data_IF_955983212663
#
_entry.id   IF_955983212663
#
_cell.length_a   1.000
_cell.length_b   1.000
_cell.length_c   1.000
_cell.angle_alpha   90.00
_cell.angle_beta   90.00
_cell.angle_gamma   90.00
#
_symmetry.space_group_name_H-M   'P 1'
#
loop_
_entity.id
_entity.type
_entity.pdbx_description
1 polymer ?
#
# COMPACT_ATOMS: atom_id res chain seq x y z
N UNK A 1 25.77 24.70 7.37
CA UNK A 1 24.20 24.79 8.09
C UNK A 1 23.96 25.66 9.19
N UNK A 2 23.28 27.14 9.49
CA UNK A 2 23.65 27.29 10.41
C UNK A 2 23.04 27.30 11.67
N UNK A 3 23.07 27.75 12.87
CA UNK A 3 23.47 26.81 14.29
C UNK A 3 21.77 26.76 14.62
N UNK A 4 20.86 27.92 13.92
CA UNK A 4 19.20 28.11 14.34
C UNK A 4 18.51 27.44 13.69
N UNK A 5 19.20 26.94 12.61
CA UNK A 5 18.21 26.34 11.06
C UNK A 5 18.23 24.36 12.14
N UNK A 6 19.21 24.32 12.22
CA UNK A 6 19.87 23.03 13.31
C UNK A 6 18.51 22.61 14.75
N UNK A 7 18.82 23.71 15.22
CA UNK A 7 17.77 24.40 16.75
C UNK A 7 16.52 24.09 16.15
N UNK A 8 16.06 24.70 15.25
CA UNK A 8 14.41 24.89 14.83
C UNK A 8 14.46 23.43 14.64
N UNK A 9 14.81 22.34 13.90
CA UNK A 9 15.08 20.80 13.07
C UNK A 9 14.87 20.50 14.45
N UNK A 10 16.08 20.77 15.64
CA UNK A 10 15.91 19.38 16.43
C UNK A 10 14.62 19.35 17.80
N UNK A 11 13.80 20.65 17.50
CA UNK A 11 12.46 21.08 18.44
C UNK A 11 11.68 20.48 17.69
N UNK A 12 11.57 20.96 16.82
CA UNK A 12 10.67 20.35 15.51
C UNK A 12 10.59 18.12 15.92
N UNK A 13 11.73 17.89 15.30
CA UNK A 13 12.49 16.18 15.89
C UNK A 13 11.62 15.69 16.84
N UNK A 14 11.85 16.78 18.15
CA UNK A 14 11.32 16.26 19.31
C UNK A 14 9.41 15.94 19.40
N UNK A 15 9.22 17.11 18.91
CA UNK A 15 7.76 16.57 18.66
C UNK A 15 7.12 15.25 17.53
N UNK A 16 8.08 15.18 16.62
CA UNK A 16 7.96 14.05 15.79
C UNK A 16 8.27 12.91 15.86
N UNK A 17 8.66 12.48 17.08
CA UNK A 17 9.59 11.25 17.51
C UNK A 17 8.55 11.22 18.43
N UNK A 18 8.18 12.06 19.54
CA UNK A 18 7.24 11.78 20.50
C UNK A 18 5.48 11.30 19.70
N UNK A 19 5.58 11.98 18.43
CA UNK A 19 4.26 11.72 17.43
C UNK A 19 4.58 10.04 17.39
N UNK A 20 6.02 9.83 16.82
CA UNK A 20 5.88 8.79 16.07
C UNK A 20 6.22 7.37 17.66
N UNK A 21 6.24 7.85 18.71
CA UNK A 21 5.94 6.70 20.35
C UNK A 21 4.46 6.57 19.69
N UNK A 22 3.34 7.33 19.44
CA UNK A 22 2.15 6.96 19.89
C UNK A 22 1.62 6.27 18.34
N UNK A 23 2.03 6.77 17.59
CA UNK A 23 1.71 6.15 16.02
C UNK A 23 2.39 5.31 16.03
N UNK A 24 3.13 4.13 16.53
CA UNK A 24 3.80 3.24 16.14
C UNK A 24 3.57 2.56 17.78
N UNK A 25 2.87 3.05 18.48
CA UNK A 25 2.23 2.17 19.84
C UNK A 25 3.52 1.39 20.43
N UNK A 26 4.17 2.06 20.75
CA UNK A 26 5.79 1.77 20.72
C UNK A 26 5.77 0.90 22.21
N UNK A 27 5.11 1.60 23.15
CA UNK A 27 4.80 0.78 24.76
C UNK A 27 3.79 -0.10 24.55
N UNK A 28 3.11 -0.20 24.00
CA UNK A 28 2.27 -1.85 23.92
C UNK A 28 2.92 -3.08 23.08
N UNK A 29 3.98 -2.18 22.03
CA UNK A 29 4.92 -3.32 21.28
C UNK A 29 6.23 -4.21 22.29
N UNK A 30 6.86 -2.88 22.96
CA UNK A 30 7.34 -3.53 24.25
C UNK A 30 6.96 -4.58 25.13
N UNK A 31 5.34 -4.13 25.60
CA UNK A 31 5.02 -5.23 26.46
C UNK A 31 4.81 -6.49 25.96
N UNK A 32 4.20 -6.34 24.63
CA UNK A 32 4.19 -7.74 23.79
C UNK A 32 5.36 -8.48 23.46
N UNK A 33 6.95 -7.48 23.37
CA UNK A 33 7.91 -8.18 23.16
C UNK A 33 8.27 -8.82 24.06
N UNK A 34 7.94 -8.36 25.53
CA UNK A 34 8.36 -9.16 26.74
C UNK A 34 7.71 -10.43 26.55
N UNK A 35 6.14 -10.36 26.72
CA UNK A 35 5.49 -11.75 26.88
C UNK A 35 5.65 -12.63 25.72
N UNK A 36 5.81 -12.49 24.71
CA UNK A 36 6.32 -13.23 23.62
C UNK A 36 7.87 -13.83 24.07
N UNK A 37 8.94 -12.51 24.50
CA UNK A 37 10.29 -13.13 24.58
C UNK A 37 10.21 -14.89 25.80
N UNK A 38 9.10 -14.09 26.81
CA UNK A 38 8.62 -15.21 28.15
C UNK A 38 8.53 -16.35 27.25
N UNK A 39 7.26 -16.55 26.17
CA UNK A 39 7.02 -17.31 25.49
C UNK A 39 7.81 -18.39 25.18
N UNK A 40 8.56 -18.15 24.97
CA UNK A 40 10.33 -18.39 23.69
C UNK A 40 10.96 -19.45 24.68
N UNK A 41 11.22 -18.92 25.97
CA UNK A 41 11.99 -19.49 26.93
C UNK A 41 11.41 -21.02 27.54
N UNK A 42 9.74 -20.92 27.54
CA UNK A 42 8.99 -21.98 27.75
C UNK A 42 9.36 -23.30 27.48
N UNK A 43 9.40 -24.53 28.59
CA UNK A 43 9.85 -25.72 27.91
C UNK A 43 8.42 -25.99 26.63
N UNK A 44 9.18 -26.80 25.72
CA UNK A 44 8.33 -27.27 24.54
C UNK A 44 7.72 -26.36 23.62
N UNK A 45 8.63 -25.10 23.84
CA UNK A 45 8.22 -23.99 22.71
C UNK A 45 8.34 -24.52 21.45
N UNK A 46 10.02 -25.25 21.02
CA UNK A 46 10.61 -25.57 20.08
C UNK A 46 10.03 -26.95 19.67
N UNK A 47 9.30 -27.48 20.38
CA UNK A 47 8.46 -28.75 19.76
C UNK A 47 7.63 -28.87 18.41
N UNK A 48 6.35 -27.19 18.53
CA UNK A 48 6.25 -27.09 16.99
C UNK A 48 6.92 -25.81 15.83
N UNK A 49 7.50 -26.17 15.46
CA UNK A 49 8.47 -25.36 14.04
C UNK A 49 7.81 -24.45 13.91
N UNK A 50 6.65 -24.58 13.09
CA UNK A 50 5.78 -23.63 12.52
C UNK A 50 5.15 -22.68 13.33
N UNK A 51 4.42 -23.29 14.75
CA UNK A 51 4.34 -21.85 16.30
C UNK A 51 5.79 -20.97 16.38
N UNK A 52 6.77 -21.68 16.70
CA UNK A 52 7.72 -20.92 16.93
C UNK A 52 8.68 -20.10 15.88
N UNK A 53 8.28 -20.44 14.49
CA UNK A 53 8.89 -19.82 13.21
C UNK A 53 7.61 -18.43 13.56
N UNK A 54 6.44 -18.44 13.53
CA UNK A 54 5.53 -17.63 13.31
C UNK A 54 5.95 -16.45 14.53
N UNK A 55 6.22 -17.07 15.93
CA UNK A 55 5.96 -16.37 17.36
C UNK A 55 7.42 -15.34 17.05
N UNK A 56 9.16 -15.99 16.46
CA UNK A 56 10.25 -15.49 16.05
C UNK A 56 9.82 -13.87 15.21
N UNK A 57 9.25 -14.75 13.93
CA UNK A 57 9.25 -13.42 12.99
C UNK A 57 8.39 -12.38 13.70
N UNK A 58 7.07 -12.62 13.82
CA UNK A 58 6.66 -11.80 14.68
C UNK A 58 7.57 -10.74 15.92
N UNK A 59 7.97 -11.59 16.79
CA UNK A 59 9.14 -11.31 17.80
C UNK A 59 9.81 -10.21 17.48
N UNK A 60 10.53 -10.86 16.23
CA UNK A 60 11.65 -9.93 15.09
C UNK A 60 11.31 -8.61 14.39
N UNK A 61 9.78 -8.60 13.87
CA UNK A 61 9.42 -6.99 13.38
C UNK A 61 9.08 -6.53 14.26
N UNK A 62 8.46 -6.58 15.20
CA UNK A 62 8.35 -5.70 16.46
C UNK A 62 9.76 -4.96 16.95
N UNK A 63 10.74 -6.34 17.32
CA UNK A 63 11.58 -6.06 17.72
C UNK A 63 12.41 -4.88 16.69
N UNK A 64 12.47 -4.54 15.68
CA UNK A 64 13.17 -4.11 14.64
C UNK A 64 12.66 -2.19 14.81
N UNK A 65 11.13 -2.46 14.85
CA UNK A 65 10.67 -1.30 14.99
C UNK A 65 11.09 -0.20 15.93
N UNK A 66 11.06 -0.69 17.22
CA UNK A 66 11.12 -0.54 18.69
C UNK A 66 12.86 -0.45 18.50
N UNK A 67 13.84 -1.09 18.30
CA UNK A 67 15.29 -0.66 18.41
C UNK A 67 15.94 0.39 17.32
N UNK A 68 15.04 0.17 15.93
CA UNK A 68 14.98 1.83 15.24
C UNK A 68 14.19 3.14 15.95
N UNK A 69 13.56 3.28 16.72
CA UNK A 69 12.83 4.23 17.44
C UNK A 69 14.06 4.27 18.63
N UNK A 70 14.59 3.23 19.44
CA UNK A 70 15.09 3.58 20.59
C UNK A 70 16.49 4.22 19.69
N UNK A 71 16.98 3.94 18.71
CA UNK A 71 18.12 4.71 18.21
C UNK A 71 18.09 6.09 17.77
N UNK A 72 16.65 5.92 17.40
CA UNK A 72 16.61 7.81 17.11
C UNK A 72 16.33 8.72 17.89
N UNK A 73 15.35 8.15 19.09
CA UNK A 73 15.86 8.60 20.51
C UNK A 73 17.40 8.77 20.98
N UNK A 74 18.35 7.82 21.11
CA UNK A 74 19.26 8.16 21.24
C UNK A 74 20.11 8.91 20.48
N UNK A 75 20.01 8.93 19.11
CA UNK A 75 20.62 10.28 17.88
C UNK A 75 20.24 11.36 18.18
N UNK A 76 18.78 11.86 18.46
CA UNK A 76 18.61 13.16 19.11
C UNK A 76 19.21 13.75 20.54
N UNK A 77 19.36 12.69 21.38
CA UNK A 77 19.62 12.78 22.64
C UNK A 77 21.26 13.35 22.80
N UNK A 78 21.74 12.67 21.74
CA UNK A 78 23.13 13.01 21.63
C UNK A 78 23.46 14.69 20.72
N UNK A 79 22.55 14.60 19.84
CA UNK A 79 22.69 15.79 18.89
C UNK A 79 22.24 17.39 19.77
N UNK A 80 21.36 17.01 21.14
CA UNK A 80 21.44 18.04 21.27
C UNK A 80 22.15 18.34 22.78
N UNK A 81 22.98 17.06 23.24
CA UNK A 81 24.47 17.25 24.09
C UNK A 81 25.56 18.33 22.66
N UNK A 82 25.20 17.38 21.72
CA UNK A 82 26.57 18.40 20.66
C UNK A 82 26.03 20.09 20.81
N UNK A 83 24.80 20.17 20.14
CA UNK A 83 24.65 21.58 20.23
C UNK A 83 24.95 22.29 21.31
N UNK A 84 24.64 21.77 22.51
CA UNK A 84 24.61 22.39 23.85
C UNK A 84 26.38 23.11 24.01
N UNK A 85 26.95 21.94 23.37
CA UNK A 85 28.60 21.98 23.68
C UNK A 85 29.37 23.20 22.32
N UNK A 86 28.44 23.23 20.78
CA UNK A 86 28.90 23.69 20.09
C UNK A 86 28.45 25.27 20.35
N UNK A 87 27.82 25.45 20.97
CA UNK A 87 26.90 26.72 21.45
C UNK A 87 27.80 27.58 22.61
N UNK A 88 28.08 26.32 23.17
CA UNK A 88 29.49 26.86 24.58
C UNK A 88 30.76 27.41 24.09
N UNK A 89 31.19 26.39 23.08
CA UNK A 89 32.74 26.14 23.02
C UNK A 89 33.03 27.48 21.40
N UNK A 90 32.19 27.25 20.61
CA UNK A 90 32.01 28.30 19.43
C UNK A 90 33.11 27.63 18.62
N UNK A 91 33.38 26.05 18.81
CA UNK A 91 34.27 25.62 17.79
C UNK A 91 33.81 25.20 16.38
N UNK A 92 34.31 25.52 15.39
CA UNK A 92 34.18 24.82 13.88
C UNK A 92 34.40 23.51 14.14
N UNK A 93 35.50 22.90 14.43
CA UNK A 93 35.00 21.13 14.54
C UNK A 93 34.10 20.97 15.04
N UNK A 94 33.80 20.88 15.72
CA UNK A 94 32.32 20.48 16.88
C UNK A 94 31.24 20.93 15.55
N UNK A 95 30.95 22.00 15.42
CA UNK A 95 29.92 22.34 14.23
C UNK A 95 30.08 21.55 12.86
N UNK A 96 30.84 21.26 12.45
CA UNK A 96 31.68 20.59 11.26
C UNK A 96 30.47 19.08 11.49
N UNK A 97 31.12 18.53 12.85
CA UNK A 97 30.54 16.81 13.09
C UNK A 97 28.71 17.59 13.50
N UNK A 98 28.14 18.05 14.06
CA UNK A 98 27.16 18.35 14.26
C UNK A 98 25.96 18.84 13.06
N UNK A 99 26.56 19.05 12.43
CA UNK A 99 26.44 19.43 10.71
C UNK A 99 25.95 18.00 10.30
N UNK A 100 27.04 17.34 10.20
CA UNK A 100 27.41 16.28 9.57
C UNK A 100 26.11 15.09 10.60
N UNK A 101 26.34 14.62 11.30
CA UNK A 101 24.99 13.88 12.18
C UNK A 101 23.55 14.20 12.06
N UNK A 102 23.45 15.77 12.52
CA UNK A 102 22.32 15.87 12.06
C UNK A 102 21.43 15.83 10.84
N UNK A 103 22.35 15.89 9.55
CA UNK A 103 21.81 15.18 8.27
C UNK A 103 21.80 13.56 8.43
N UNK A 104 22.25 13.06 8.76
CA UNK A 104 22.54 11.39 8.71
C UNK A 104 21.40 11.30 9.90
N UNK A 105 20.84 12.09 10.72
CA UNK A 105 19.68 12.00 11.68
C UNK A 105 18.23 12.34 10.79
N UNK A 106 18.21 13.24 9.75
CA UNK A 106 17.20 13.15 9.01
C UNK A 106 16.87 12.31 8.34
N UNK A 107 18.42 11.75 7.29
CA UNK A 107 17.30 10.66 7.07
C UNK A 107 17.15 9.31 7.67
N UNK A 108 17.81 8.68 8.93
CA UNK A 108 16.85 8.06 9.77
C UNK A 108 15.74 8.15 10.06
N UNK A 109 15.56 9.67 10.32
CA UNK A 109 13.94 9.79 10.44
C UNK A 109 12.47 9.54 9.47
N UNK A 110 13.62 10.07 8.19
CA UNK A 110 12.87 9.95 6.89
C UNK A 110 12.42 8.19 6.54
N UNK A 111 13.25 7.50 7.01
CA UNK A 111 13.40 6.19 7.20
C UNK A 111 12.84 5.16 7.59
N UNK A 112 12.89 5.90 9.28
CA UNK A 112 11.65 4.95 9.86
C UNK A 112 10.66 5.66 10.39
N UNK A 113 10.15 6.95 9.55
CA UNK A 113 8.74 7.26 8.81
C UNK A 113 8.17 6.67 7.54
N UNK A 114 8.73 6.13 6.72
CA UNK A 114 8.55 5.17 5.79
C UNK A 114 8.05 3.64 6.79
N UNK A 115 9.07 3.34 7.55
CA UNK A 115 8.88 2.24 7.94
C UNK A 115 7.38 1.99 9.19
N UNK A 116 6.99 3.08 9.27
CA UNK A 116 5.81 3.65 10.11
C UNK A 116 4.28 3.69 9.04
N UNK A 117 4.60 4.29 7.77
CA UNK A 117 3.86 4.48 7.18
C UNK A 117 3.46 2.91 6.59
N UNK A 118 3.97 1.69 7.02
CA UNK A 118 3.89 0.55 6.32
C UNK A 118 4.00 -0.57 7.23
N UNK A 119 3.07 0.02 8.49
CA UNK A 119 2.82 -0.63 9.75
C UNK A 119 1.64 -1.73 10.40
N UNK A 120 0.67 -1.30 9.20
CA UNK A 120 -0.35 -1.93 9.76
C UNK A 120 -0.61 -3.52 9.49
N UNK A 121 -1.44 -4.36 9.79
CA UNK A 121 -0.87 -5.74 9.98
C UNK A 121 -0.97 -6.28 8.48
N UNK A 122 -1.85 -5.64 7.63
CA UNK A 122 -1.50 -6.54 6.00
C UNK A 122 -0.50 -5.93 5.15
N UNK A 123 0.16 -4.80 5.27
CA UNK A 123 1.01 -4.24 4.96
C UNK A 123 2.29 -4.96 4.43
N UNK A 124 2.97 -6.34 5.33
CA UNK A 124 4.18 -7.02 5.12
C UNK A 124 3.37 -7.70 3.67
N UNK A 125 2.25 -7.99 3.46
CA UNK A 125 1.77 -8.99 2.76
C UNK A 125 1.84 -8.76 1.03
N UNK A 126 1.78 -9.84 0.09
CA UNK A 126 2.08 -9.69 -0.94
C UNK A 126 0.49 -8.94 -1.44
N UNK A 127 0.27 -8.18 -2.97
CA UNK A 127 -0.15 -7.81 -3.31
C UNK A 127 -0.80 -8.37 -4.55
N UNK A 128 -2.33 -8.70 -4.70
CA UNK A 128 -2.91 -9.02 -5.67
C UNK A 128 -3.29 -7.20 -6.45
N UNK A 129 -3.46 -7.15 -7.71
CA UNK A 129 -3.29 -5.99 -8.32
C UNK A 129 -4.39 -6.20 -9.53
N UNK A 130 -5.67 -5.65 -9.68
CA UNK A 130 -6.42 -5.81 -10.63
C UNK A 130 -6.78 -4.63 -11.28
N UNK A 131 -6.19 -4.57 -13.11
CA UNK A 131 -6.33 -3.28 -13.84
C UNK A 131 -7.24 -3.58 -14.63
N UNK A 132 -8.52 -2.56 -14.70
CA UNK A 132 -9.75 -2.53 -15.74
C UNK A 132 -9.70 -1.66 -16.40
N UNK A 133 -10.03 -1.01 -17.70
CA UNK A 133 -10.24 0.01 -18.52
C UNK A 133 -11.71 0.35 -17.91
N UNK A 134 -11.86 1.85 -18.07
CA UNK A 134 -13.06 2.43 -17.83
C UNK A 134 -13.85 2.72 -19.15
N UNK A 135 -15.17 3.16 -19.25
CA UNK A 135 -15.42 3.75 -20.50
C UNK A 135 -14.47 4.51 -21.03
N UNK A 136 -14.57 4.14 -22.39
CA UNK A 136 -13.44 4.76 -23.85
C UNK A 136 -12.88 4.01 -24.70
N UNK A 137 -13.50 2.36 -24.71
CA UNK A 137 -12.67 1.69 -26.33
C UNK A 137 -11.24 1.56 -26.04
N UNK A 138 -11.07 1.68 -27.49
CA UNK A 138 -9.58 1.49 -27.55
C UNK A 138 -8.25 2.11 -26.21
N UNK A 139 -8.81 3.52 -26.65
CA UNK A 139 -8.31 4.41 -25.37
C UNK A 139 -7.98 4.16 -24.24
N UNK A 140 -9.08 3.63 -23.96
CA UNK A 140 -9.34 3.15 -22.01
C UNK A 140 -8.19 2.12 -21.81
N UNK A 141 -7.86 0.80 -22.75
CA UNK A 141 -7.46 -0.27 -23.06
C UNK A 141 -5.94 0.06 -23.04
N UNK A 142 -5.69 1.01 -23.87
CA UNK A 142 -4.30 1.65 -24.28
C UNK A 142 -3.94 2.43 -22.92
N UNK A 143 -4.85 2.62 -22.55
CA UNK A 143 -4.38 3.51 -20.64
C UNK A 143 -4.52 2.52 -19.73
N UNK A 144 -4.97 1.25 -19.40
CA UNK A 144 -5.32 -0.04 -18.89
C UNK A 144 -3.55 -0.36 -19.06
N UNK A 145 -2.98 -0.66 -20.13
CA UNK A 145 -1.53 -1.47 -20.39
C UNK A 145 -0.76 -0.40 -19.71
N UNK A 146 -0.82 1.07 -20.51
CA UNK A 146 0.21 1.97 -19.96
C UNK A 146 0.65 1.94 -17.86
N UNK A 147 -0.35 1.70 -17.58
CA UNK A 147 -0.94 1.60 -16.07
C UNK A 147 -0.60 0.03 -15.40
N UNK A 148 -0.57 -1.32 -16.17
CA UNK A 148 0.20 -2.09 -16.01
C UNK A 148 2.22 -2.17 -15.90
N UNK A 149 2.56 -1.59 -17.52
CA UNK A 149 3.52 -1.07 -17.59
C UNK A 149 4.21 -0.47 -16.28
N UNK A 150 3.75 0.46 -15.94
CA UNK A 150 4.19 1.76 -15.24
C UNK A 150 4.57 0.51 -13.87
N UNK A 151 3.41 0.10 -13.13
CA UNK A 151 3.98 -0.95 -11.80
C UNK A 151 4.74 -2.10 -12.31
N UNK A 152 5.08 -2.53 -13.69
CA UNK A 152 5.91 -3.46 -13.94
C UNK A 152 7.10 -2.56 -13.97
N UNK A 153 7.47 -1.31 -14.06
CA UNK A 153 8.94 -1.09 -13.97
C UNK A 153 9.52 -0.46 -12.57
N UNK A 154 7.79 -0.27 -11.88
CA UNK A 154 7.70 0.45 -10.33
C UNK A 154 8.43 -1.23 -9.51
N UNK A 155 7.53 -2.09 -9.89
CA UNK A 155 8.24 -3.65 -9.22
C UNK A 155 9.15 -3.76 -8.99
N UNK A 156 9.88 -3.45 -10.85
CA UNK A 156 11.29 -4.50 -10.70
C UNK A 156 12.60 -3.09 -10.44
N UNK A 157 11.85 -1.69 -9.56
CA UNK A 157 12.71 -1.24 -9.27
C UNK A 157 12.69 -1.49 -8.01
N UNK A 158 11.86 -1.61 -7.50
CA UNK A 158 11.72 -2.19 -5.66
C UNK A 158 12.06 -3.55 -5.39
N UNK A 159 12.81 -4.37 -6.87
CA UNK A 159 12.80 -5.58 -6.38
C UNK A 159 12.03 -6.84 -6.40
N UNK A 160 10.28 -6.22 -6.50
CA UNK A 160 9.53 -6.93 -6.06
C UNK A 160 8.95 -8.16 -7.60
N UNK A 161 9.00 -9.28 -6.99
CA UNK A 161 8.65 -10.43 -8.49
C UNK A 161 7.07 -10.21 -9.22
N UNK A 162 6.87 -10.12 -9.79
CA UNK A 162 5.39 -10.16 -10.46
C UNK A 162 5.38 -11.59 -11.57
N UNK A 163 4.02 -11.96 -10.45
CA UNK A 163 3.45 -12.64 -11.61
C UNK A 163 1.87 -13.14 -11.96
N UNK A 164 1.93 -12.78 -13.20
CA UNK A 164 0.45 -12.59 -14.06
C UNK A 164 -0.31 -14.01 -13.95
N UNK A 165 -1.75 -13.93 -13.21
CA UNK A 165 -2.84 -14.63 -13.20
C UNK A 165 -3.43 -14.54 -14.21
N UNK A 166 -3.79 -13.47 -14.63
CA UNK A 166 -4.89 -13.18 -15.67
C UNK A 166 -4.79 -12.01 -16.57
N UNK A 167 -4.38 -12.33 -17.88
CA UNK A 167 -4.43 -11.36 -18.50
C UNK A 167 -5.24 -11.24 -20.14
N UNK A 168 -6.11 -10.49 -20.57
CA UNK A 168 -6.86 -10.51 -21.64
C UNK A 168 -6.89 -9.27 -22.39
N UNK A 169 -6.33 -9.58 -23.40
CA UNK A 169 -5.77 -8.37 -25.03
C UNK A 169 -6.74 -7.29 -24.97
N UNK A 170 -6.72 -6.69 -25.73
CA UNK A 170 -7.97 -5.61 -26.07
C UNK A 170 -8.31 -6.21 -27.74
N UNK A 171 -9.45 -5.52 -28.07
CA UNK A 171 -9.54 -6.33 -29.25
C UNK A 171 -8.39 -5.83 -30.33
N UNK A 172 -7.77 -3.94 -30.54
CA UNK A 172 -7.24 -3.29 -31.58
C UNK A 172 -5.64 -2.91 -30.65
N UNK A 173 -5.83 -2.75 -29.72
CA UNK A 173 -4.80 -2.21 -28.52
C UNK A 173 -5.04 -2.31 -27.33
N UNK A 174 -3.91 -2.43 -25.97
CA UNK A 174 -4.08 -2.16 -24.71
C UNK A 174 -4.68 -3.83 -24.14
N UNK A 175 -5.09 -3.66 -23.03
CA UNK A 175 -5.81 -4.85 -22.74
C UNK A 175 -6.79 -4.49 -21.70
N UNK A 176 -7.70 -5.45 -21.91
CA UNK A 176 -9.15 -5.48 -21.86
C UNK A 176 -9.18 -5.81 -19.78
N UNK A 177 -8.34 -6.76 -19.51
CA UNK A 177 -7.95 -6.55 -18.00
C UNK A 177 -6.77 -7.28 -17.85
N UNK A 178 -6.17 -7.37 -16.51
CA UNK A 178 -5.01 -7.57 -15.93
C UNK A 178 -4.73 -8.10 -14.83
N UNK A 179 -5.00 -8.87 -14.17
CA UNK A 179 -4.87 -9.11 -12.78
C UNK A 179 -3.25 -10.46 -12.81
N UNK A 180 -2.36 -9.39 -11.92
CA UNK A 180 -1.03 -10.04 -11.40
C UNK A 180 -0.98 -10.02 -9.76
N UNK A 181 0.02 -10.96 -9.20
CA UNK A 181 0.05 -11.16 -7.71
C UNK A 181 1.74 -10.30 -7.81
N UNK A 182 1.63 -9.46 -6.89
CA UNK A 182 3.38 -8.96 -6.55
C UNK A 182 3.79 -9.69 -5.19
N UNK A 183 5.21 -10.26 -5.30
CA UNK A 183 5.70 -11.16 -4.18
C UNK A 183 6.88 -10.07 -3.72
N UNK A 184 6.63 -9.90 -2.99
CA UNK A 184 7.71 -8.64 -1.69
C UNK A 184 7.34 -8.35 -0.41
N UNK A 185 8.40 -8.03 0.45
CA UNK A 185 8.09 -7.37 1.71
C UNK A 185 7.10 -6.19 1.37
N UNK A 186 6.81 -5.59 1.95
CA UNK A 186 5.74 -4.63 1.89
C UNK A 186 4.82 -4.15 0.25
N UNK A 187 4.77 -5.67 -0.22
CA UNK A 187 4.53 -5.51 -1.32
C UNK A 187 2.36 -4.55 -1.37
N UNK A 188 1.28 -4.80 -0.92
CA UNK A 188 0.57 -4.67 -0.29
C UNK A 188 0.55 -3.25 0.22
N UNK A 189 1.41 -2.89 1.19
CA UNK A 189 1.62 -1.63 1.61
C UNK A 189 2.02 -0.29 0.92
N UNK A 190 2.29 -0.56 -0.22
CA UNK A 190 3.11 0.24 -0.96
C UNK A 190 1.62 0.27 -2.04
N UNK A 191 1.22 -0.66 -2.65
CA UNK A 191 0.29 -0.99 -3.87
C UNK A 191 -0.93 -0.49 -3.43
N UNK A 192 -1.43 -0.69 -2.24
CA UNK A 192 -2.85 -0.23 -1.45
C UNK A 192 -2.96 0.93 -1.57
N UNK A 193 -1.73 2.17 -1.71
CA UNK A 193 -1.88 3.82 -2.12
C UNK A 193 -2.54 4.08 -3.57
N UNK A 194 -2.31 2.91 -4.60
CA UNK A 194 -2.58 2.90 -5.89
C UNK A 194 -4.50 2.47 -6.43
N UNK A 195 -4.80 2.14 -5.05
CA UNK A 195 -5.95 1.38 -5.58
C UNK A 195 -6.96 2.62 -5.75
N UNK A 196 -8.05 2.98 -6.87
CA UNK A 196 -8.96 3.51 -7.51
C UNK A 196 -8.79 3.91 -8.32
N UNK A 197 -9.34 5.27 -9.25
CA UNK A 197 -10.14 5.41 -10.50
C UNK A 197 -8.37 6.02 -11.01
N UNK A 198 -7.75 5.80 -11.84
CA UNK A 198 -6.48 6.98 -13.05
C UNK A 198 -7.28 7.55 -14.03
N UNK A 199 -7.02 8.47 -13.93
CA UNK A 199 -7.40 9.89 -15.25
C UNK A 199 -6.44 10.13 -16.08
N UNK A 200 -6.23 9.74 -17.49
CA UNK A 200 -5.13 10.53 -18.48
C UNK A 200 -5.77 11.32 -19.64
N UNK A 201 -5.20 12.62 -19.44
CA UNK A 201 -5.35 13.37 -20.89
C UNK A 201 -4.42 13.52 -21.57
N UNK A 202 -4.45 12.85 -22.92
CA UNK A 202 -3.26 13.42 -24.11
C UNK A 202 -3.92 13.58 -25.22
N UNK A 203 -3.64 13.50 -26.35
CA UNK A 203 -4.21 13.70 -27.93
C UNK A 203 -3.96 11.68 -27.68
N UNK A 204 -5.06 11.88 -28.99
CA UNK A 204 -5.22 10.06 -29.15
C UNK A 204 -4.29 9.72 -30.05
N UNK A 205 -3.24 8.42 -29.98
CA UNK A 205 -2.95 8.23 -30.81
C UNK A 205 -3.89 7.24 -32.15
N UNK A 206 -5.31 6.99 -31.34
CA UNK A 206 -5.81 6.27 -32.22
C UNK A 206 -7.06 7.42 -32.93
N UNK A 207 -7.17 8.63 -32.92
CA UNK A 207 -8.04 9.42 -33.62
C UNK A 207 -7.27 10.10 -34.87
N UNK A 208 -7.69 9.84 -35.82
CA UNK A 208 -6.95 10.46 -37.06
C UNK A 208 -6.93 12.35 -37.27
N UNK A 209 -7.84 13.02 -36.66
CA UNK A 209 -7.56 13.86 -36.58
C UNK A 209 -7.19 14.86 -35.02
N UNK A 210 -6.50 13.48 -34.24
CA UNK A 210 -5.41 14.52 -33.02
C UNK A 210 -6.13 15.57 -32.15
N UNK A 211 -7.35 14.98 -32.06
CA UNK A 211 -8.06 15.35 -30.65
C UNK A 211 -7.75 14.84 -29.29
N UNK A 212 -7.59 15.90 -28.16
CA UNK A 212 -7.19 15.48 -26.94
C UNK A 212 -8.59 14.92 -26.23
N UNK A 213 -8.26 13.22 -25.88
CA UNK A 213 -8.99 12.47 -25.29
C UNK A 213 -8.94 12.59 -23.92
N UNK A 214 -9.72 11.80 -22.69
CA UNK A 214 -9.79 11.90 -21.40
C UNK A 214 -10.37 9.88 -21.26
N UNK A 215 -9.38 9.64 -20.87
CA UNK A 215 -9.45 8.25 -20.51
C UNK A 215 -9.40 7.67 -19.06
N UNK A 216 -10.30 6.55 -18.01
CA UNK A 216 -10.12 6.16 -17.28
C UNK A 216 -9.46 4.61 -17.33
N UNK A 217 -8.91 4.24 -15.88
CA UNK A 217 -8.66 3.02 -15.89
C UNK A 217 -8.84 2.48 -14.27
N UNK A 218 -9.48 1.53 -13.87
CA UNK A 218 -9.45 1.28 -12.60
C UNK A 218 -8.49 0.43 -11.76
N UNK A 219 -8.15 0.56 -10.76
CA UNK A 219 -6.69 -0.07 -10.34
C UNK A 219 -7.63 -0.34 -9.18
N UNK A 220 -7.36 -1.78 -8.65
CA UNK A 220 -7.93 -3.13 -6.95
C UNK A 220 -6.54 -3.06 -6.74
N UNK A 221 -6.22 -3.02 -5.57
CA UNK A 221 -5.28 -3.83 -4.82
C UNK A 221 -6.04 -4.35 -4.10
N UNK A 222 -5.27 -6.26 -3.43
CA UNK A 222 -5.74 -6.28 -2.04
C UNK A 222 -4.80 -7.14 -1.73
N UNK A 223 -4.49 -7.33 -0.58
CA UNK A 223 -3.39 -8.49 -0.06
C UNK A 223 -3.70 -9.93 -0.30
N UNK A 224 -2.54 -10.30 -0.05
CA UNK A 224 -2.26 -11.98 -0.60
C UNK A 224 -2.88 -12.65 1.11
N UNK A 225 -3.80 -13.01 1.14
CA UNK A 225 -4.02 -13.85 2.66
C UNK A 225 -3.21 -15.21 2.17
N UNK A 226 -2.81 -15.63 3.47
CA UNK A 226 -1.84 -16.68 3.60
C UNK A 226 -3.25 -17.87 3.99
N UNK A 227 -3.52 -19.50 4.00
CA UNK A 227 -4.21 -20.10 4.29
C UNK A 227 -4.59 -20.08 5.75
N UNK A 228 -3.71 -19.62 6.40
CA UNK A 228 -4.52 -19.18 7.83
C UNK A 228 -5.09 -18.58 8.47
N UNK A 229 -5.77 -17.54 7.31
CA UNK A 229 -7.23 -16.94 8.45
C UNK A 229 -8.46 -17.38 7.51
N UNK A 230 -9.19 -18.57 8.09
CA UNK A 230 -10.20 -19.00 8.27
C UNK A 230 -10.99 -18.34 8.09
N UNK A 231 -11.42 -17.88 6.57
CA UNK A 231 -12.57 -17.59 5.81
C UNK A 231 -13.00 -19.06 5.13
N UNK A 232 -14.36 -19.11 6.17
CA UNK A 232 -15.03 -20.47 6.41
C UNK A 232 -16.09 -20.31 4.53
N UNK A 233 -15.53 -20.74 3.70
CA UNK A 233 -15.80 -20.57 2.82
C UNK A 233 -16.64 -22.49 2.25
N UNK A 234 -17.43 -22.34 2.97
CA UNK A 234 -18.75 -23.66 2.00
C UNK A 234 -18.22 -23.93 0.77
N UNK A 235 -18.13 -25.69 0.52
CA UNK A 235 -18.15 -25.43 -1.20
C UNK A 235 -19.38 -25.72 -1.90
N UNK A 236 -20.65 -25.54 -1.02
CA UNK A 236 -22.11 -25.29 -1.39
C UNK A 236 -22.18 -24.11 -1.96
N UNK A 237 -21.21 -22.73 -1.67
CA UNK A 237 -21.53 -21.41 -1.72
C UNK A 237 -20.59 -20.94 -2.97
N UNK A 238 -19.99 -22.10 -3.85
CA UNK A 238 -19.23 -21.93 -5.14
C UNK A 238 -19.57 -22.44 -5.85
N UNK A 239 -19.83 -21.70 -6.74
CA UNK A 239 -20.00 -21.73 -8.19
C UNK A 239 -18.31 -21.98 -8.99
N UNK A 240 -17.80 -23.33 -10.00
CA UNK A 240 -16.59 -23.00 -10.06
C UNK A 240 -16.60 -23.84 -11.44
N UNK A 241 -16.50 -23.03 -12.64
CA UNK A 241 -16.66 -23.17 -14.19
C UNK A 241 -15.30 -23.01 -14.67
N UNK A 242 -14.89 -24.19 -16.03
CA UNK A 242 -14.00 -24.87 -16.06
C UNK A 242 -13.82 -24.16 -17.91
N UNK A 243 -12.88 -23.22 -18.55
CA UNK A 243 -13.19 -22.53 -19.80
C UNK A 243 -11.73 -22.87 -20.62
N UNK A 244 -11.86 -23.05 -21.74
CA UNK A 244 -10.31 -22.82 -22.64
C UNK A 244 -9.99 -21.26 -22.30
N UNK A 245 -8.40 -21.46 -22.27
CA UNK A 245 -8.20 -20.11 -21.42
C UNK A 245 -7.85 -19.51 -23.05
N UNK A 246 -8.06 -18.70 -23.34
CA UNK A 246 -7.87 -17.19 -24.68
C UNK A 246 -6.65 -16.73 -24.34
N UNK A 247 -6.02 -17.03 -25.51
CA UNK A 247 -4.17 -16.03 -25.16
C UNK A 247 -3.36 -16.58 -26.47
N UNK A 248 -2.40 -15.92 -26.99
CA UNK A 248 -1.98 -16.22 -28.37
C UNK A 248 -0.71 -17.47 -27.76
N UNK A 249 -1.23 -18.85 -28.68
CA UNK A 249 -0.67 -20.05 -27.59
C UNK A 249 -0.94 -21.13 -28.68
N UNK A 250 0.19 -21.62 -28.78
CA UNK A 250 0.32 -23.03 -29.74
C UNK A 250 -1.17 -24.29 -29.53
N UNK A 251 -1.38 -24.92 -30.39
CA UNK A 251 -2.14 -25.60 -30.11
C UNK A 251 -2.80 -26.72 -28.66
N UNK A 252 -1.91 -26.60 -27.69
CA UNK A 252 -2.32 -27.23 -26.88
C UNK A 252 -3.01 -26.58 -25.39
N UNK A 253 -3.23 -24.93 -25.85
CA UNK A 253 -4.24 -23.96 -24.76
C UNK A 253 -5.65 -23.79 -26.09
N UNK A 254 -5.59 -24.57 -26.95
CA UNK A 254 -7.47 -24.25 -27.23
C UNK A 254 -7.68 -25.53 -27.34
N UNK A 255 -7.18 -26.56 -26.48
CA UNK A 255 -7.71 -27.99 -26.48
C UNK A 255 -8.30 -28.31 -25.30
N UNK A 256 -7.12 -27.98 -24.04
CA UNK A 256 -8.11 -28.28 -22.79
C UNK A 256 -8.27 -27.05 -21.96
N UNK A 257 -9.48 -27.54 -21.44
CA UNK A 257 -10.19 -26.31 -20.84
C UNK A 257 -9.59 -26.78 -18.95
N UNK A 258 -8.32 -25.42 -18.88
CA UNK A 258 -7.25 -25.66 -17.80
C UNK A 258 -7.58 -23.97 -17.25
N UNK A 259 -8.60 -23.47 -18.01
CA UNK A 259 -9.24 -21.92 -17.48
C UNK A 259 -10.21 -22.11 -16.13
N UNK A 260 -9.67 -21.33 -14.65
CA UNK A 260 -10.27 -21.67 -14.13
C UNK A 260 -11.51 -20.34 -13.74
N UNK A 261 -13.05 -20.20 -13.35
CA UNK A 261 -13.93 -19.46 -12.83
C UNK A 261 -14.22 -19.72 -11.55
N UNK A 262 -14.02 -19.02 -10.41
CA UNK A 262 -14.98 -19.59 -9.14
C UNK A 262 -15.83 -18.22 -9.27
N UNK A 263 -16.84 -18.35 -8.93
CA UNK A 263 -18.49 -17.78 -8.22
C UNK A 263 -18.69 -18.07 -6.94
N UNK A 264 -18.64 -16.68 -6.08
CA UNK A 264 -19.18 -16.96 -4.48
C UNK A 264 -20.45 -16.77 -4.75
N UNK A 265 -21.73 -17.68 -4.58
CA UNK A 265 -23.06 -17.72 -4.80
C UNK A 265 -23.26 -16.34 -3.93
N UNK A 266 -23.57 -16.25 -2.23
CA UNK A 266 -23.73 -15.50 -1.50
C UNK A 266 -23.07 -13.90 -2.14
N UNK A 267 -22.06 -13.66 -2.60
CA UNK A 267 -21.31 -12.24 -2.60
C UNK A 267 -21.33 -11.89 -4.01
N UNK A 268 -21.60 -12.87 -5.01
CA UNK A 268 -21.52 -12.67 -6.22
C UNK A 268 -19.97 -12.18 -6.95
N UNK A 269 -19.01 -12.43 -5.98
CA UNK A 269 -17.69 -12.12 -6.52
C UNK A 269 -17.26 -13.63 -7.18
N UNK A 270 -16.73 -12.72 -8.23
CA UNK A 270 -16.22 -13.63 -9.96
C UNK A 270 -14.29 -13.27 -9.64
N UNK A 271 -13.90 -14.54 -10.08
CA UNK A 271 -12.52 -14.94 -10.11
C UNK A 271 -11.91 -15.44 -11.17
N UNK A 272 -11.16 -15.12 -11.76
CA UNK A 272 -10.82 -15.91 -12.92
C UNK A 272 -8.95 -16.47 -12.60
N UNK A 273 -8.80 -17.52 -13.27
CA UNK A 273 -7.07 -17.83 -13.28
C UNK A 273 -7.20 -19.26 -14.10
N UNK A 274 -5.85 -18.46 -15.17
CA UNK A 274 -5.61 -19.06 -16.10
C UNK A 274 -4.01 -19.16 -16.35
N UNK A 275 -3.43 -18.74 -15.36
CA UNK A 275 -1.83 -18.27 -15.50
C UNK A 275 -0.96 -20.00 -15.30
N UNK A 276 -1.65 -20.90 -15.35
CA UNK A 276 -0.96 -22.23 -15.29
C UNK A 276 -1.80 -23.55 -16.38
N UNK A 277 -0.74 -24.08 -16.71
CA UNK A 277 -1.41 -25.24 -17.25
C UNK A 277 -1.82 -26.39 -17.36
N UNK A 278 -2.34 -26.34 -15.92
CA UNK A 278 -2.44 -27.29 -14.44
C UNK A 278 -4.18 -26.84 -14.29
N UNK A 279 -5.15 -27.56 -14.80
CA UNK A 279 -6.15 -26.89 -14.05
C UNK A 279 -6.63 -27.10 -12.67
N UNK A 280 -5.94 -28.10 -11.87
CA UNK A 280 -5.81 -28.34 -10.36
C UNK A 280 -5.14 -26.76 -9.71
N UNK A 281 -4.08 -26.71 -10.32
CA UNK A 281 -3.02 -25.37 -9.88
C UNK A 281 -3.96 -24.11 -10.08
N UNK A 282 -4.55 -23.46 -11.38
CA UNK A 282 -5.34 -22.90 -11.57
C UNK A 282 -6.36 -22.74 -10.62
N UNK A 283 -7.25 -23.42 -10.40
CA UNK A 283 -8.43 -23.85 -8.95
C UNK A 283 -7.94 -23.59 -7.86
N UNK A 284 -6.41 -23.71 -7.72
CA UNK A 284 -5.94 -23.36 -6.00
C UNK A 284 -5.76 -21.99 -6.24
N UNK A 285 -5.05 -21.34 -6.98
CA UNK A 285 -4.50 -20.16 -6.91
C UNK A 285 -5.76 -19.19 -7.34
N UNK A 286 -7.27 -19.68 -7.73
CA UNK A 286 -8.34 -18.72 -7.90
C UNK A 286 -9.03 -18.87 -6.26
N UNK A 287 -9.07 -19.86 -5.80
CA UNK A 287 -9.51 -20.13 -4.26
C UNK A 287 -8.79 -18.69 -3.46
N UNK A 288 -6.93 -19.02 -3.69
CA UNK A 288 -6.89 -17.80 -3.00
C UNK A 288 -6.88 -16.53 -3.00
N UNK A 289 -7.15 -16.26 -4.78
CA UNK A 289 -7.75 -14.65 -5.04
C UNK A 289 -9.04 -14.37 -4.42
N UNK A 290 -10.09 -15.77 -4.53
CA UNK A 290 -11.47 -15.17 -3.89
C UNK A 290 -11.50 -15.45 -2.61
N UNK A 291 -10.24 -16.06 -1.85
CA UNK A 291 -10.68 -15.77 -0.15
C UNK A 291 -9.65 -14.35 -0.08
N UNK A 292 -8.94 -13.57 -0.80
CA UNK A 292 -8.43 -12.43 -0.35
C UNK A 292 -9.62 -11.45 -0.90
N UNK A 293 -10.28 -11.71 -2.07
CA UNK A 293 -11.47 -10.92 -1.98
C UNK A 293 -12.69 -10.54 -1.00
N UNK A 294 -13.05 -11.98 -0.74
CA UNK A 294 -13.95 -11.87 0.39
C UNK A 294 -13.37 -11.21 1.32
N UNK A 295 -12.35 -11.41 1.71
CA UNK A 295 -11.73 -10.82 2.98
C UNK A 295 -11.51 -9.07 3.07
N UNK A 296 -11.37 -8.57 1.81
CA UNK A 296 -11.50 -7.04 1.15
C UNK A 296 -13.24 -6.94 1.50
N UNK A 297 -14.33 -7.30 1.45
CA UNK A 297 -15.36 -7.24 1.32
C UNK A 297 -15.66 -7.14 2.65
N UNK A 298 -15.15 -7.87 3.33
CA UNK A 298 -15.62 -8.16 5.22
C UNK A 298 -14.93 -6.95 5.59
N UNK A 299 -13.54 -6.45 5.46
CA UNK A 299 -13.26 -5.24 5.69
C UNK A 299 -13.90 -4.02 5.37
N UNK A 300 -14.47 -4.16 4.12
CA UNK A 300 -15.21 -2.74 3.35
C UNK A 300 -16.74 -2.95 4.22
N UNK A 301 -17.51 -3.62 4.25
CA UNK A 301 -18.66 -4.05 5.36
C UNK A 301 -18.36 -3.98 6.40
N UNK A 302 -17.28 -3.86 7.21
CA UNK A 302 -17.01 -3.69 8.75
C UNK A 302 -16.60 -2.00 8.56
N UNK A 303 -15.76 -1.48 7.96
CA UNK A 303 -15.98 -0.17 7.71
C UNK A 303 -16.98 0.82 7.82
N UNK A 304 -17.81 -0.03 6.67
CA UNK A 304 -19.08 0.77 6.18
C UNK A 304 -20.03 0.86 7.31
N UNK A 305 -20.38 -0.59 7.96
CA UNK A 305 -20.71 -0.36 9.44
C UNK A 305 -20.41 0.66 10.42
N UNK A 306 -19.19 0.78 10.98
CA UNK A 306 -18.53 2.07 11.35
C UNK A 306 -19.10 3.40 10.98
N UNK A 307 -19.29 3.48 9.55
CA UNK A 307 -19.17 5.13 9.07
C UNK A 307 -21.02 5.17 9.48
N UNK A 308 -21.74 4.09 8.72
CA UNK A 308 -23.22 4.64 9.18
C UNK A 308 -23.15 4.45 10.94
N UNK A 309 -22.51 4.19 11.87
CA UNK A 309 -22.72 4.67 12.95
C UNK A 309 -22.52 5.96 13.31
N UNK A 310 -21.07 6.90 12.74
CA UNK A 310 -20.57 7.93 12.43
C UNK A 310 -21.53 9.04 12.17
N UNK A 311 -22.03 8.33 11.18
CA UNK A 311 -23.31 9.36 10.05
C UNK A 311 -22.61 9.85 8.74
N UNK A 312 -24.14 9.62 7.90
CA UNK A 312 -23.62 10.19 6.54
C UNK A 312 -22.58 10.51 6.00
N UNK A 313 -21.64 10.20 5.68
CA UNK A 313 -21.05 11.29 4.11
C UNK A 313 -21.67 10.72 3.11
N UNK A 314 -21.90 12.29 2.29
CA UNK A 314 -22.43 11.96 1.04
C UNK A 314 -21.40 10.82 -0.06
N UNK A 315 -21.59 9.69 -0.85
CA UNK A 315 -21.13 9.38 -1.66
C UNK A 315 -21.33 10.46 -3.06
N UNK A 316 -20.29 10.99 -3.62
CA UNK A 316 -20.03 11.68 -5.08
C UNK A 316 -19.56 10.78 -5.61
N UNK A 317 -20.51 10.03 -6.11
CA UNK A 317 -19.93 9.20 -7.33
C UNK A 317 -19.16 9.81 -8.86
N UNK A 318 -18.77 10.78 -8.58
CA UNK A 318 -17.66 11.69 -10.10
C UNK A 318 -16.59 11.88 -9.32
N UNK A 319 -16.47 12.00 -7.86
CA UNK A 319 -15.28 12.39 -7.37
C UNK A 319 -13.79 11.40 -6.86
N UNK A 320 -13.90 10.11 -7.35
CA UNK A 320 -13.22 9.01 -6.98
C UNK A 320 -12.13 9.02 -7.70
N UNK A 321 -11.49 9.95 -8.71
CA UNK A 321 -10.03 10.09 -9.25
C UNK A 321 -9.04 10.09 -8.34
N UNK A 322 -8.19 9.19 -7.53
CA UNK A 322 -7.18 9.00 -6.88
C UNK A 322 -5.84 10.02 -7.78
N UNK A 323 -5.82 9.85 -9.02
CA UNK A 323 -4.79 10.32 -9.70
C UNK A 323 -4.95 10.87 -11.19
N UNK A 324 -4.41 11.89 -11.17
CA UNK A 324 -4.95 12.73 -13.09
C UNK A 324 -3.56 12.61 -13.68
N UNK A 325 -3.45 12.09 -14.34
CA UNK A 325 -2.30 12.54 -15.99
C UNK A 325 -2.67 13.01 -16.88
N UNK A 326 -2.00 14.40 -17.08
CA UNK A 326 -2.17 15.30 -18.29
C UNK A 326 -0.51 15.20 -18.89
N UNK A 327 -0.93 14.66 -20.09
CA UNK A 327 0.32 15.23 -21.21
C UNK A 327 0.02 16.05 -22.13
N UNK A 328 -1.10 16.35 -22.50
CA UNK A 328 -1.66 17.90 -23.00
C UNK A 328 -2.51 18.34 -22.55
N UNK A 329 -2.75 19.73 -22.16
CA UNK A 329 -1.75 21.20 -23.37
C UNK A 329 -0.43 21.15 -22.49
N UNK A 330 -0.45 20.63 -20.87
CA UNK A 330 0.68 20.94 -20.28
C UNK A 330 0.88 19.28 -19.71
N UNK A 331 2.26 18.99 -19.32
CA UNK A 331 2.36 17.45 -18.53
C UNK A 331 2.78 18.12 -17.24
N UNK A 332 2.01 17.26 -16.36
CA UNK A 332 1.19 17.47 -14.91
C UNK A 332 0.86 15.76 -14.75
N UNK A 333 1.31 15.21 -13.71
CA UNK A 333 0.46 14.06 -12.52
C UNK A 333 0.29 14.70 -11.49
N UNK A 334 -0.83 14.84 -11.09
CA UNK A 334 -1.35 15.12 -9.60
C UNK A 334 -2.45 13.81 -8.60
N UNK A 335 -2.28 13.81 -7.75
CA UNK A 335 -2.32 13.03 -6.49
C UNK A 335 -3.82 13.81 -6.18
N UNK A 336 -5.21 13.57 -6.31
CA UNK A 336 -6.39 14.20 -5.90
C UNK A 336 -6.60 14.17 -4.04
N UNK A 337 -5.81 13.25 -3.58
CA UNK A 337 -5.92 12.86 -2.06
C UNK A 337 -4.95 13.78 -1.58
N UNK A 338 -3.84 13.66 -1.45
CA UNK A 338 -2.71 14.15 -1.20
C UNK A 338 -2.09 15.51 -2.05
N UNK A 339 -3.16 15.09 -2.93
CA UNK A 339 -2.69 17.19 -3.46
C UNK A 339 -1.28 16.84 -3.97
N UNK A 340 0.08 16.01 -4.06
CA UNK A 340 1.50 15.40 -4.61
C UNK A 340 1.04 16.30 -5.83
N UNK A 341 1.80 16.62 -6.61
CA UNK A 341 2.18 17.13 -7.86
C UNK A 341 3.80 16.81 -8.67
N UNK A 342 3.66 16.42 -9.72
CA UNK A 342 4.94 16.22 -10.46
C UNK A 342 4.45 16.51 -11.82
N UNK A 343 5.75 17.68 -12.48
CA UNK A 343 6.03 18.27 -13.91
C UNK A 343 6.56 17.44 -14.70
N UNK A 344 6.33 15.96 -14.19
CA UNK A 344 7.25 14.83 -14.91
C UNK A 344 6.66 13.54 -15.06
N UNK A 345 5.69 13.39 -16.14
CA UNK A 345 4.86 12.41 -16.44
C UNK A 345 5.41 11.72 -17.11
N UNK A 346 6.53 11.41 -17.56
CA UNK A 346 7.26 10.37 -18.01
C UNK A 346 8.01 9.51 -16.79
N UNK A 347 8.40 10.19 -16.10
CA UNK A 347 8.98 9.90 -15.14
C UNK A 347 8.21 8.77 -14.22
N UNK A 348 7.06 9.59 -14.00
CA UNK A 348 6.15 8.92 -13.28
C UNK A 348 5.58 7.43 -13.83
N UNK A 349 5.30 7.46 -15.21
CA UNK A 349 4.98 6.08 -15.87
C UNK A 349 5.95 5.68 -16.41
N UNK A 350 7.71 5.67 -16.38
CA UNK A 350 8.64 4.70 -15.83
C UNK A 350 8.86 4.69 -14.73
N UNK A 351 8.08 4.41 -13.77
CA UNK A 351 7.92 3.73 -12.54
C UNK A 351 8.40 4.60 -11.23
N UNK A 352 8.71 5.81 -11.35
CA UNK A 352 9.03 6.31 -10.18
C UNK A 352 7.55 7.11 -9.34
N UNK A 353 7.17 6.15 -8.34
CA UNK A 353 5.63 6.52 -7.71
C UNK A 353 6.11 6.60 -6.27
N UNK A 354 6.96 6.30 -5.40
CA UNK A 354 7.59 6.91 -4.34
C UNK A 354 6.68 8.04 -3.64
N UNK A 355 7.20 8.91 -4.32
CA UNK A 355 6.75 10.23 -3.68
C UNK A 355 5.09 10.49 -3.75
N UNK A 356 4.95 9.67 -4.46
CA UNK A 356 3.11 9.35 -4.35
C UNK A 356 2.12 8.73 -3.67
N UNK A 357 2.97 7.71 -3.28
CA UNK A 357 2.74 6.64 -2.70
C UNK A 357 2.80 7.20 -1.00
N UNK A 358 4.37 7.30 -0.61
CA UNK A 358 4.34 8.05 0.73
C UNK A 358 3.56 9.66 1.07
N UNK A 359 3.03 10.43 0.28
CA UNK A 359 2.68 11.45 -0.20
C UNK A 359 1.00 11.05 0.58
N UNK A 360 0.40 10.09 0.20
CA UNK A 360 -0.48 9.65 0.51
C UNK A 360 -0.74 8.74 1.90
N UNK A 361 0.35 7.92 1.69
CA UNK A 361 0.36 7.26 3.07
C UNK A 361 0.58 8.42 4.35
N UNK A 362 1.26 9.45 4.47
CA UNK A 362 1.11 10.35 4.98
C UNK A 362 -0.11 11.28 5.46
N UNK A 363 -0.91 11.88 4.26
CA UNK A 363 -2.14 12.24 4.29
C UNK A 363 -3.25 11.47 5.46
N UNK A 364 -3.30 9.85 5.03
CA UNK A 364 -4.03 9.11 5.62
C UNK A 364 -3.74 9.04 7.18
N UNK A 365 -2.54 9.09 7.44
CA UNK A 365 -1.71 8.92 8.70
C UNK A 365 -2.77 10.57 9.54
N UNK A 366 -2.62 11.61 8.89
CA UNK A 366 -3.40 12.87 9.85
C UNK A 366 -4.78 12.74 9.68
N UNK A 367 -5.22 12.41 8.28
CA UNK A 367 -6.83 11.95 8.51
C UNK A 367 -7.39 11.20 9.91
N UNK A 368 -6.71 10.39 9.91
CA UNK A 368 -6.87 9.34 11.66
C UNK A 368 -7.25 10.01 12.76
N UNK A 369 -5.99 11.09 12.82
CA UNK A 369 -5.87 11.63 14.00
C UNK A 369 -7.02 12.89 14.01
N UNK A 370 -7.34 13.29 13.07
CA UNK A 370 -8.46 14.56 13.31
C UNK A 370 -9.99 14.08 13.56
N UNK A 371 -10.14 12.61 13.45
CA UNK A 371 -11.60 12.08 13.64
C UNK A 371 -11.29 11.75 15.27
N UNK A 372 -10.16 11.27 15.61
CA UNK A 372 -10.02 11.04 17.22
C UNK A 372 -9.93 12.64 18.03
N UNK A 373 -9.74 13.72 17.53
CA UNK A 373 -9.97 15.08 18.25
C UNK A 373 -11.42 15.24 18.18
N UNK A 374 -12.04 14.89 17.29
CA UNK A 374 -13.31 15.39 17.08
C UNK A 374 -14.22 14.68 18.44
N UNK A 375 -14.17 13.32 18.93
CA UNK A 375 -14.46 12.29 19.83
C UNK A 375 -14.18 13.06 21.31
N UNK A 376 -13.11 13.69 21.91
CA UNK A 376 -12.35 13.63 23.09
C UNK A 376 -13.05 15.65 23.54
N UNK A 377 -13.22 16.07 22.52
CA UNK A 377 -13.92 17.50 22.60
C UNK A 377 -15.63 17.59 22.92
N UNK A 378 -16.14 16.74 22.34
CA UNK A 378 -17.67 16.14 22.77
C UNK A 378 -18.07 15.47 23.99
N UNK A 379 -17.24 14.95 24.63
CA UNK A 379 -17.57 14.51 26.26
C UNK A 379 -17.06 15.39 27.15
N UNK A 380 -16.88 16.34 27.05
CA UNK A 380 -16.60 17.39 28.28
C UNK A 380 -17.38 18.75 28.47
N UNK A 381 -18.65 18.80 27.33
CA UNK A 381 -19.61 20.17 27.04
C UNK A 381 -21.01 19.00 27.86
N UNK A 382 -20.89 18.39 28.60
CA UNK A 382 -22.16 17.81 29.55
C UNK A 382 -21.72 17.32 31.07
N UNK A 383 -21.27 18.25 31.81
CA UNK A 383 -21.53 18.64 32.82
C UNK A 383 -21.33 20.00 33.20
N UNK A 384 -22.02 20.61 33.09
CA UNK A 384 -22.89 22.16 34.06
C UNK A 384 -24.12 22.38 33.92
N UNK A 385 -25.16 21.92 33.83
CA UNK A 385 -26.68 22.92 34.14
C UNK A 385 -27.33 22.01 35.39
N UNK A 386 -27.22 22.98 36.45
CA UNK A 386 -27.86 22.54 37.41
C UNK A 386 -27.28 21.92 38.83
#
# INVERSE_FOLDING_TARGET
MELYEIKNGLDKAHLLIKEYRKSAQIDEKLREIEGLTYQTLQEGFWDQPDHAKKIYDQLNDMKKITDEYERLEQSLSSLDETYSLVKETEDQEFQTILESDYQDFEKHMEEFEKVLLLSKEYDGLNAIVEIHPGAGGTESQDWAEMLYRMYQRYCSNKGFKIEVLDYLDGDVAGIKSVTFLVKGKYAYGHLKAEKGVHRLVRISPFDSSKRRHTSFASVDVIPELDDTIEIDIKPEDLRIDTYRASGAGGQHINKTDSAVRITHIPTGTIVTCQSQRSQIQNREQAMIMLKSKLFALMEEKQAKELKEIQGEQKEIAWGSQIRSYVLHPYSLVKDNRSLYESNNPKDVLDGNLDDFIYAYLKSSLKEGKDCLLYTSDAADDRISVD
#
